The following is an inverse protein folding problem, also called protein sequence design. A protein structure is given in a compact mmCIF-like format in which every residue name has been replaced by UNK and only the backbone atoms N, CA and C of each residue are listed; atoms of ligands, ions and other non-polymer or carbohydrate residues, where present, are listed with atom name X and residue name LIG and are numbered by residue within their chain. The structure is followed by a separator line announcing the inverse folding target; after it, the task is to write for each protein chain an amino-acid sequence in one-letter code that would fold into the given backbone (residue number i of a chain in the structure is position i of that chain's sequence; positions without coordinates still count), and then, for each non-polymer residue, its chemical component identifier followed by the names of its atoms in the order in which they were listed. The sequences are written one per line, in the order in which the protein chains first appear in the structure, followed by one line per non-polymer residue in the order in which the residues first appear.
data_IF_782057738051
#
_entry.id   IF_782057738051
#
_cell.length_a   1.000
_cell.length_b   1.000
_cell.length_c   1.000
_cell.angle_alpha   90.00
_cell.angle_beta   90.00
_cell.angle_gamma   90.00
#
_symmetry.space_group_name_H-M   'P 1'
#
loop_
_entity.id
_entity.type
_entity.pdbx_description
1 polymer ?
#
# COMPACT_ATOMS: atom_id res chain seq x y z
N UNK A 1 -28.84 -3.55 11.27
CA UNK A 1 -30.19 -3.53 10.22
C UNK A 1 -29.30 -2.76 9.12
N UNK A 2 -29.62 -3.46 7.67
CA UNK A 2 -29.06 -3.24 6.39
C UNK A 2 -29.97 -1.57 6.34
N UNK A 3 -29.48 -0.69 5.73
CA UNK A 3 -29.75 0.31 4.94
C UNK A 3 -30.88 0.34 3.97
N UNK A 4 -31.83 0.65 3.98
CA UNK A 4 -33.14 1.20 2.65
C UNK A 4 -32.04 1.12 1.38
N UNK A 5 -32.87 1.23 0.29
CA UNK A 5 -32.30 1.44 -1.02
C UNK A 5 -32.22 3.07 -1.60
N UNK A 6 -32.94 3.57 -0.42
CA UNK A 6 -33.00 5.07 -0.54
C UNK A 6 -32.21 5.85 -0.03
N UNK A 7 -31.59 5.19 1.60
CA UNK A 7 -30.28 5.53 1.96
C UNK A 7 -29.50 5.17 1.50
N UNK A 8 -28.70 3.86 0.50
CA UNK A 8 -27.61 4.13 0.34
C UNK A 8 -27.67 4.69 -1.21
N UNK A 9 -28.62 5.06 -1.92
CA UNK A 9 -28.11 5.94 -2.67
C UNK A 9 -27.86 7.51 -2.36
N UNK A 10 -28.21 8.20 -1.18
CA UNK A 10 -27.75 8.88 -0.61
C UNK A 10 -26.41 8.74 0.05
N UNK A 11 -26.26 7.87 0.91
CA UNK A 11 -24.73 7.42 1.24
C UNK A 11 -23.98 7.53 -0.17
N UNK A 12 -23.98 6.94 -1.28
CA UNK A 12 -23.40 6.63 -2.55
C UNK A 12 -23.34 8.14 -3.02
N UNK A 13 -23.93 9.01 -3.62
CA UNK A 13 -24.16 10.25 -3.70
C UNK A 13 -23.57 11.44 -2.91
N UNK A 14 -22.71 10.94 -1.34
CA UNK A 14 -22.16 11.58 -0.55
C UNK A 14 -19.94 12.31 -1.23
N UNK A 15 -20.72 13.54 -1.17
CA UNK A 15 -18.90 14.18 -1.70
C UNK A 15 -17.76 13.25 -1.12
N UNK A 16 -17.28 12.86 -2.31
CA UNK A 16 -16.13 12.49 -2.40
C UNK A 16 -15.25 12.14 -1.43
N UNK A 17 -14.42 13.46 -0.98
CA UNK A 17 -13.13 13.95 -0.25
C UNK A 17 -13.94 14.20 1.14
N UNK A 18 -15.20 14.78 0.95
CA UNK A 18 -15.44 15.43 2.60
C UNK A 18 -16.31 14.48 3.37
N UNK A 19 -16.63 13.13 2.42
CA UNK A 19 -18.50 12.32 2.78
C UNK A 19 -19.52 13.37 3.19
N UNK A 20 -19.66 15.01 2.69
CA UNK A 20 -20.74 15.69 3.42
C UNK A 20 -21.94 14.98 2.63
N UNK A 21 -22.94 14.93 3.09
CA UNK A 21 -24.13 14.29 2.21
C UNK A 21 -25.41 15.54 2.18
N UNK A 22 -25.66 15.44 0.63
CA UNK A 22 -26.67 16.65 0.45
C UNK A 22 -28.05 15.76 0.28
N UNK A 23 -29.58 16.15 0.75
CA UNK A 23 -30.81 15.70 0.61
C UNK A 23 -31.97 16.10 1.44
N UNK A 24 -33.01 16.09 1.47
CA UNK A 24 -34.14 16.61 2.45
C UNK A 24 -33.76 16.14 3.93
N UNK A 25 -33.90 16.79 4.57
CA UNK A 25 -33.53 16.98 6.39
C UNK A 25 -33.80 15.15 6.84
N UNK A 26 -35.17 15.27 6.71
CA UNK A 26 -35.54 13.92 6.57
C UNK A 26 -35.18 12.51 6.60
N UNK A 27 -34.65 12.88 5.36
CA UNK A 27 -33.58 11.63 5.23
C UNK A 27 -32.12 11.94 6.22
N UNK A 28 -31.51 12.91 6.14
CA UNK A 28 -30.07 12.88 6.35
C UNK A 28 -30.63 12.43 8.39
N UNK A 29 -31.42 13.10 8.92
CA UNK A 29 -32.08 12.92 9.80
C UNK A 29 -31.82 10.98 10.26
N UNK A 30 -32.69 10.86 9.11
CA UNK A 30 -32.87 9.23 9.59
C UNK A 30 -31.82 8.74 9.45
N UNK A 31 -30.22 8.59 8.94
CA UNK A 31 -29.10 8.30 8.51
C UNK A 31 -28.50 8.77 10.13
N UNK A 32 -28.72 9.81 10.68
CA UNK A 32 -28.19 10.19 12.27
C UNK A 32 -28.42 9.41 12.96
N UNK A 33 -29.68 8.85 13.10
CA UNK A 33 -30.69 8.37 14.13
C UNK A 33 -30.03 6.68 14.04
N UNK A 34 -29.63 6.62 12.52
CA UNK A 34 -28.92 4.47 12.49
C UNK A 34 -27.22 4.73 12.61
N UNK A 35 -26.59 6.16 13.04
CA UNK A 35 -25.38 6.51 13.06
C UNK A 35 -24.53 5.87 11.95
N UNK A 36 -24.94 6.64 11.30
CA UNK A 36 -24.77 6.38 9.63
C UNK A 36 -24.05 8.07 9.32
N UNK A 37 -24.65 8.92 9.71
CA UNK A 37 -24.21 10.15 9.61
C UNK A 37 -24.32 11.11 10.92
N UNK A 38 -23.49 12.28 10.77
CA UNK A 38 -23.50 13.28 12.18
C UNK A 38 -23.41 14.82 11.65
N UNK A 39 -24.61 14.95 12.33
CA UNK A 39 -24.30 16.18 11.80
C UNK A 39 -23.81 17.40 12.91
N UNK A 40 -22.74 18.31 12.22
CA UNK A 40 -22.08 19.26 12.48
C UNK A 40 -22.12 20.28 13.35
N UNK A 41 -21.34 20.29 14.49
CA UNK A 41 -22.16 21.45 15.61
C UNK A 41 -21.98 22.85 15.14
N UNK A 42 -20.81 23.25 14.04
CA UNK A 42 -21.31 24.75 13.70
C UNK A 42 -21.69 25.02 12.59
N UNK A 43 -22.54 26.08 12.47
CA UNK A 43 -23.18 26.12 10.90
C UNK A 43 -22.88 26.34 10.14
N UNK A 44 -22.90 25.67 8.90
CA UNK A 44 -24.87 25.90 8.50
C UNK A 44 -25.11 24.76 8.83
N UNK A 45 -24.41 23.62 10.15
CA UNK A 45 -24.71 22.42 10.67
C UNK A 45 -24.60 21.76 8.99
N UNK A 46 -23.83 20.83 8.68
CA UNK A 46 -24.01 20.54 7.48
C UNK A 46 -23.94 18.87 8.09
N UNK A 47 -24.58 17.75 7.20
CA UNK A 47 -24.67 16.56 7.39
C UNK A 47 -23.25 15.88 6.92
N UNK A 48 -22.30 14.84 7.85
CA UNK A 48 -21.35 13.87 6.93
C UNK A 48 -21.31 12.85 7.50
N UNK A 49 -21.07 11.59 6.56
CA UNK A 49 -20.90 10.05 6.84
C UNK A 49 -20.14 9.98 8.44
N UNK A 50 -20.78 8.91 8.79
CA UNK A 50 -19.63 8.40 9.75
C UNK A 50 -18.61 7.22 9.01
N UNK A 51 -18.04 6.89 10.14
CA UNK A 51 -16.96 5.49 9.39
C UNK A 51 -17.76 4.17 9.25
N UNK A 52 -18.83 4.55 9.62
CA UNK A 52 -20.10 3.50 9.37
C UNK A 52 -20.59 3.60 8.04
N UNK A 53 -21.08 4.97 7.91
CA UNK A 53 -21.48 5.30 6.38
C UNK A 53 -20.57 4.99 5.40
N UNK A 54 -19.02 5.10 5.79
CA UNK A 54 -18.35 4.98 4.85
C UNK A 54 -17.77 3.79 4.24
N UNK A 55 -17.96 2.76 4.94
CA UNK A 55 -17.78 1.29 4.90
C UNK A 55 -18.70 1.05 3.64
N UNK A 56 -20.43 1.60 4.18
CA UNK A 56 -21.24 1.05 3.12
C UNK A 56 -21.53 1.51 1.52
N UNK A 57 -21.13 2.83 2.20
CA UNK A 57 -20.62 3.40 0.76
C UNK A 57 -19.37 2.74 -0.44
N UNK A 58 -18.63 2.18 0.22
CA UNK A 58 -17.00 1.09 -0.57
C UNK A 58 -17.64 0.28 -0.80
N UNK A 59 -18.65 -0.49 -0.19
CA UNK A 59 -18.97 -1.80 -0.76
C UNK A 59 -20.35 -1.89 -1.46
N UNK A 60 -20.80 -0.77 -1.84
CA UNK A 60 -21.83 -0.32 -2.86
C UNK A 60 -20.92 -0.06 -4.10
N UNK A 61 -19.75 0.46 -3.83
CA UNK A 61 -18.76 0.54 -4.99
C UNK A 61 -18.34 -0.33 -5.31
N UNK A 62 -17.75 -0.97 -4.54
CA UNK A 62 -17.28 -2.93 -4.72
C UNK A 62 -18.18 -3.48 -5.75
N UNK A 63 -17.87 -3.73 -6.82
CA UNK A 63 -18.34 -4.80 -8.21
C UNK A 63 -18.64 -6.33 -7.11
N UNK A 64 -19.95 -6.75 -7.40
CA UNK A 64 -20.41 -8.60 -6.80
C UNK A 64 -18.96 -9.05 -6.96
N UNK A 65 -18.12 -9.52 -6.31
CA UNK A 65 -17.39 -10.64 -6.23
C UNK A 65 -17.51 -11.61 -5.07
N UNK A 66 -18.32 -12.72 -5.43
CA UNK A 66 -18.38 -14.04 -4.32
C UNK A 66 -17.39 -14.97 -3.97
N UNK A 67 -16.95 -14.53 -2.73
CA UNK A 67 -15.99 -15.87 -2.08
C UNK A 67 -14.18 -15.72 -1.69
N UNK A 68 -14.31 -15.31 -0.50
CA UNK A 68 -13.01 -15.62 -0.49
C UNK A 68 -12.72 -17.16 -0.14
N UNK A 69 -11.29 -17.59 -0.83
CA UNK A 69 -10.38 -17.40 -0.13
C UNK A 69 -9.06 -17.15 -0.40
N UNK A 70 -8.14 -16.91 0.41
CA UNK A 70 -6.66 -16.32 0.28
C UNK A 70 -6.24 -15.42 -0.49
N UNK A 71 -5.84 -14.32 0.86
CA UNK A 71 -5.11 -12.95 0.30
C UNK A 71 -4.57 -12.79 -0.64
N UNK A 72 -4.70 -12.34 -1.96
CA UNK A 72 -3.52 -11.62 -2.76
C UNK A 72 -3.77 -10.69 -2.96
N UNK A 73 -2.31 -10.08 -2.12
CA UNK A 73 -1.85 -8.46 -2.32
C UNK A 73 -1.38 -8.64 -3.67
N UNK A 74 -2.23 -8.61 -4.73
CA UNK A 74 -1.38 -8.68 -6.20
C UNK A 74 -2.33 -7.66 -6.47
N UNK A 75 -2.33 -5.61 -6.89
CA UNK A 75 -1.90 -4.83 -7.85
C UNK A 75 -2.88 -4.81 -8.44
N UNK A 76 -4.34 -4.42 -8.21
CA UNK A 76 -5.05 -3.22 -9.45
C UNK A 76 -6.46 -2.49 -8.36
N UNK A 77 -5.81 -1.60 -7.58
CA UNK A 77 -6.89 -0.41 -7.59
C UNK A 77 -6.52 0.79 -7.46
N UNK A 78 -6.45 1.55 -8.71
CA UNK A 78 -6.77 2.81 -8.66
C UNK A 78 -5.93 3.51 -8.79
N UNK A 79 -5.41 3.79 -9.84
CA UNK A 79 -4.51 5.27 -10.34
C UNK A 79 -3.13 5.92 -9.70
N UNK A 80 -3.17 5.27 -8.69
CA UNK A 80 -2.14 5.45 -7.61
C UNK A 80 -0.70 4.70 -7.70
N UNK A 81 0.25 5.60 -7.70
CA UNK A 81 1.77 4.57 -7.91
C UNK A 81 1.83 3.54 -6.68
N UNK A 82 2.29 2.74 -7.00
CA UNK A 82 2.68 1.13 -6.54
C UNK A 82 3.92 0.76 -6.49
N UNK A 83 4.89 0.20 -6.04
CA UNK A 83 6.15 0.27 -6.02
C UNK A 83 5.94 -1.87 -6.39
N UNK A 84 6.76 -1.94 -7.23
CA UNK A 84 6.20 -3.21 -7.66
C UNK A 84 6.99 -4.15 -7.17
N UNK A 85 6.51 -5.37 -6.56
CA UNK A 85 6.97 -6.13 -5.15
C UNK A 85 7.60 -7.69 -5.96
N UNK A 86 7.33 -7.71 -7.30
CA UNK A 86 7.71 -9.06 -8.13
C UNK A 86 6.33 -10.13 -7.84
N UNK A 87 6.08 -10.47 -9.20
CA UNK A 87 4.83 -11.44 -9.01
C UNK A 87 4.00 -11.13 -9.99
N UNK A 88 4.14 -9.41 -10.45
CA UNK A 88 2.88 -8.37 -11.23
C UNK A 88 3.13 -9.18 -12.42
N UNK A 89 1.87 -9.00 -13.21
CA UNK A 89 1.50 -9.84 -15.12
C UNK A 89 2.37 -7.87 -15.16
N UNK A 90 2.93 -8.42 -16.28
CA UNK A 90 3.80 -7.39 -16.96
C UNK A 90 2.18 -7.15 -17.77
N UNK A 91 1.95 -5.44 -17.88
CA UNK A 91 1.05 -4.36 -18.09
C UNK A 91 1.43 -4.30 -19.77
N UNK A 92 0.88 -4.93 -20.98
CA UNK A 92 1.62 -4.16 -22.39
C UNK A 92 1.70 -2.99 -22.57
N UNK A 93 2.88 -2.81 -22.58
CA UNK A 93 2.70 -1.07 -22.57
C UNK A 93 3.42 -0.65 -21.61
N UNK A 94 3.73 -1.30 -20.34
CA UNK A 94 3.86 -0.68 -19.26
C UNK A 94 5.14 -1.19 -18.70
N UNK A 95 6.24 -1.40 -19.95
CA UNK A 95 7.42 -2.01 -19.90
C UNK A 95 8.41 -1.28 -18.52
N UNK A 96 9.66 -1.28 -17.95
CA UNK A 96 10.46 -1.06 -16.94
C UNK A 96 11.30 -0.21 -17.87
N UNK A 97 10.50 0.43 -18.75
CA UNK A 97 11.28 1.63 -19.42
C UNK A 97 11.31 3.20 -18.69
N UNK A 98 12.34 4.03 -19.48
CA UNK A 98 12.60 5.14 -18.60
C UNK A 98 11.73 6.11 -17.87
N UNK A 99 10.09 5.78 -18.31
CA UNK A 99 9.21 6.61 -17.50
C UNK A 99 8.56 6.15 -16.44
N UNK A 100 9.00 4.72 -15.85
CA UNK A 100 8.51 3.91 -14.76
C UNK A 100 9.52 4.30 -13.84
N UNK A 101 11.33 4.48 -14.57
CA UNK A 101 12.18 4.79 -13.74
C UNK A 101 12.16 6.15 -12.76
N UNK A 102 11.82 7.05 -13.57
CA UNK A 102 11.37 9.00 -13.48
C UNK A 102 10.52 8.43 -11.99
N UNK A 103 9.22 7.94 -12.18
CA UNK A 103 8.08 7.73 -11.25
C UNK A 103 8.54 7.23 -10.15
N UNK A 104 9.37 6.24 -10.57
CA UNK A 104 9.62 5.38 -9.16
C UNK A 104 10.59 6.18 -8.39
N UNK A 105 11.83 6.97 -9.00
CA UNK A 105 12.64 8.04 -8.36
C UNK A 105 11.90 8.80 -7.68
N UNK A 106 10.87 9.41 -8.44
CA UNK A 106 9.66 10.46 -7.75
C UNK A 106 9.31 10.05 -6.68
N UNK A 107 8.88 8.70 -6.27
CA UNK A 107 8.26 8.38 -5.27
C UNK A 107 8.90 8.14 -4.06
N UNK A 108 10.23 7.92 -4.56
CA UNK A 108 11.61 7.67 -3.69
C UNK A 108 12.38 9.26 -3.05
N UNK A 109 12.38 9.71 -3.58
CA UNK A 109 12.17 10.74 -3.15
C UNK A 109 11.32 11.50 -2.20
N UNK A 110 9.93 11.39 -2.33
CA UNK A 110 8.56 11.97 -1.65
C UNK A 110 9.14 11.16 -0.23
N UNK A 111 9.60 9.61 -0.42
CA UNK A 111 9.91 8.95 0.89
C UNK A 111 11.18 9.55 1.20
N UNK A 112 12.08 9.87 0.91
CA UNK A 112 13.04 10.63 1.78
C UNK A 112 12.76 12.05 2.37
N UNK A 113 11.77 12.88 1.80
CA UNK A 113 11.67 14.43 2.53
C UNK A 113 10.34 13.78 3.41
N UNK A 114 9.42 12.14 3.18
CA UNK A 114 8.80 12.08 4.87
C UNK A 114 9.51 11.96 5.54
N UNK A 115 10.72 11.06 5.48
CA UNK A 115 11.81 10.46 6.32
C UNK A 115 12.42 11.93 6.98
N UNK A 116 12.78 12.82 6.49
CA UNK A 116 13.22 13.97 6.73
C UNK A 116 12.50 15.31 7.59
N UNK A 117 11.78 14.82 7.32
CA UNK A 117 9.92 15.27 7.82
C UNK A 117 9.85 15.08 9.70
N UNK A 118 9.69 13.78 9.23
CA UNK A 118 9.57 12.43 10.74
C UNK A 118 10.49 12.38 11.61
N UNK A 119 11.65 12.27 10.86
CA UNK A 119 12.63 12.06 12.18
C UNK A 119 12.73 13.04 12.77
N UNK A 120 13.43 13.31 13.94
CA UNK A 120 13.79 14.67 14.96
C UNK A 120 14.98 15.32 14.47
N UNK A 121 15.90 14.28 14.09
CA UNK A 121 17.30 15.08 13.61
C UNK A 121 17.06 15.03 12.21
N UNK A 122 15.76 14.85 11.57
CA UNK A 122 15.79 15.15 9.78
C UNK A 122 16.83 13.95 9.00
N UNK A 123 17.11 12.69 9.92
CA UNK A 123 17.87 11.81 9.26
C UNK A 123 17.16 11.02 7.91
N UNK A 124 17.88 11.04 6.81
CA UNK A 124 17.16 9.91 5.74
C UNK A 124 17.55 8.80 5.84
N UNK A 125 18.32 8.40 6.47
CA UNK A 125 19.49 7.16 6.56
C UNK A 125 18.76 5.73 7.23
N UNK A 126 17.30 6.27 7.61
CA UNK A 126 16.18 5.24 8.47
C UNK A 126 15.21 5.47 8.29
N UNK A 127 14.53 4.04 7.78
CA UNK A 127 13.67 4.25 7.55
C UNK A 127 11.78 4.59 8.32
N UNK A 128 11.45 5.63 8.25
CA UNK A 128 10.17 6.13 9.02
C UNK A 128 9.01 5.05 9.55
N UNK A 129 8.44 5.80 10.39
CA UNK A 129 7.26 4.68 10.70
C UNK A 129 6.16 4.33 9.59
N UNK A 130 6.39 5.50 8.34
CA UNK A 130 5.41 4.72 7.50
C UNK A 130 5.69 3.42 6.65
N UNK A 131 7.25 3.85 6.54
CA UNK A 131 7.85 2.69 6.28
C UNK A 131 7.67 0.99 7.20
N UNK A 132 7.90 1.25 8.32
CA UNK A 132 7.76 0.46 9.27
C UNK A 132 6.36 -0.31 9.00
N UNK A 133 5.29 0.69 8.98
CA UNK A 133 3.74 -0.32 8.55
C UNK A 133 4.11 -0.60 7.37
N UNK A 134 4.64 -0.47 6.17
CA UNK A 134 4.44 -0.63 5.16
C UNK A 134 5.83 -1.25 4.52
N UNK A 135 6.57 -2.25 5.04
CA UNK A 135 7.60 -3.20 4.68
C UNK A 135 8.11 -3.27 3.24
N UNK A 136 6.94 -4.49 3.02
CA UNK A 136 7.00 -5.23 1.55
C UNK A 136 7.19 -3.74 0.76
N UNK A 137 5.95 -3.00 0.51
CA UNK A 137 6.43 -1.76 -0.59
C UNK A 137 7.42 -0.36 -0.82
N UNK A 138 8.24 -0.74 0.86
CA UNK A 138 9.35 0.39 1.58
C UNK A 138 10.57 -0.41 0.39
N UNK A 139 10.55 -1.69 0.90
CA UNK A 139 11.63 -2.14 0.44
C UNK A 139 11.23 -2.69 -0.96
N UNK A 140 10.39 -3.26 -1.79
CA UNK A 140 10.70 -2.79 -2.98
C UNK A 140 10.36 -1.68 -3.90
N UNK A 141 10.23 -0.48 -3.12
CA UNK A 141 10.47 0.97 -3.58
C UNK A 141 12.53 1.23 -3.42
N UNK A 142 12.43 0.76 -2.70
CA UNK A 142 13.82 0.59 -2.54
C UNK A 142 14.89 -0.18 -3.20
N UNK A 143 14.52 -1.12 -3.88
CA UNK A 143 14.68 -1.92 -4.96
C UNK A 143 14.65 -1.09 -6.65
N UNK A 144 13.70 -1.08 -6.55
CA UNK A 144 13.07 -0.26 -8.38
C UNK A 144 13.70 0.69 -8.15
N UNK A 145 13.76 1.70 -7.14
CA UNK A 145 14.48 3.06 -7.63
C UNK A 145 16.19 2.80 -7.85
N UNK A 146 16.75 1.73 -7.18
CA UNK A 146 18.35 1.17 -7.61
C UNK A 146 18.02 0.97 -8.75
N UNK A 147 17.46 0.76 -9.97
CA UNK A 147 17.12 -0.16 -11.05
C UNK A 147 17.13 -1.18 -10.76
N UNK A 148 16.81 -2.29 -9.76
CA UNK A 148 16.63 -3.60 -9.55
C UNK A 148 15.18 -4.04 -10.39
N UNK A 149 15.01 -4.96 -11.09
CA UNK A 149 13.99 -5.59 -12.26
C UNK A 149 13.29 -6.64 -11.23
N UNK A 150 12.02 -6.23 -11.20
CA UNK A 150 11.05 -6.97 -10.48
C UNK A 150 10.74 -8.16 -10.99
N UNK A 151 10.84 -9.31 -10.48
CA UNK A 151 10.41 -10.97 -11.17
C UNK A 151 9.32 -10.64 -11.77
N UNK A 152 9.08 -11.30 -12.70
CA UNK A 152 7.74 -11.81 -13.48
C UNK A 152 6.52 -12.61 -12.43
N UNK A 153 5.27 -12.76 -13.33
CA UNK A 153 4.59 -13.60 -12.73
C UNK A 153 5.00 -15.07 -12.10
N UNK A 154 5.57 -15.46 -12.93
CA UNK A 154 6.51 -16.82 -12.83
C UNK A 154 7.39 -16.57 -11.77
N UNK A 155 7.58 -15.58 -10.92
CA UNK A 155 9.11 -15.63 -10.43
C UNK A 155 10.62 -15.67 -10.86
N UNK A 156 10.39 -15.64 -12.06
CA UNK A 156 11.60 -15.74 -12.97
C UNK A 156 12.13 -13.67 -12.95
N UNK A 157 14.01 -13.83 -13.33
CA UNK A 157 13.96 -12.91 -13.87
C UNK A 157 14.57 -11.48 -12.84
N UNK A 158 14.11 -11.17 -11.39
CA UNK A 158 13.91 -10.31 -11.22
C UNK A 158 13.80 -10.48 -9.16
N UNK A 159 13.80 -9.47 -8.76
CA UNK A 159 13.55 -9.59 -7.08
C UNK A 159 12.24 -9.97 -6.97
N UNK A 160 12.12 -10.43 -5.62
CA UNK A 160 10.56 -10.69 -5.25
C UNK A 160 10.16 -10.48 -3.51
N UNK A 161 9.55 -9.26 -3.35
CA UNK A 161 9.54 -9.10 -1.31
C UNK A 161 8.45 -9.57 -1.22
N UNK A 162 8.66 -10.61 0.10
CA UNK A 162 7.16 -10.96 0.56
C UNK A 162 7.37 -10.31 1.43
N UNK A 163 6.40 -10.84 2.53
CA UNK A 163 5.82 -10.84 3.96
C UNK A 163 6.61 -11.84 4.56
N UNK A 164 7.13 -11.85 5.99
CA UNK A 164 7.69 -13.16 6.29
C UNK A 164 7.00 -13.19 7.73
N UNK A 165 6.81 -14.72 8.08
CA UNK A 165 6.00 -14.29 9.90
C UNK A 165 6.67 -13.57 11.08
N UNK A 166 7.98 -13.75 10.42
CA UNK A 166 8.85 -12.49 11.16
C UNK A 166 8.67 -11.48 11.76
N UNK A 167 8.10 -10.58 12.81
CA UNK A 167 7.78 -9.51 12.80
C UNK A 167 8.52 -8.26 12.48
N UNK A 168 8.24 -7.29 11.76
CA UNK A 168 9.34 -5.97 10.86
C UNK A 168 10.22 -6.51 9.93
N UNK A 169 10.03 -7.49 9.49
CA UNK A 169 10.85 -8.14 8.42
C UNK A 169 10.29 -8.20 7.18
N UNK A 170 11.09 -8.06 6.09
CA UNK A 170 10.62 -9.19 4.67
C UNK A 170 11.91 -9.95 4.42
N UNK A 171 11.00 -10.88 3.86
CA UNK A 171 11.99 -11.98 2.54
C UNK A 171 12.04 -11.52 1.00
N UNK A 172 13.42 -11.16 0.61
CA UNK A 172 13.53 -10.72 -0.72
C UNK A 172 14.62 -11.87 -1.52
N UNK A 173 13.73 -12.67 -2.56
CA UNK A 173 14.33 -13.64 -3.34
C UNK A 173 14.51 -12.68 -4.74
N UNK A 174 15.95 -13.25 -5.09
CA UNK A 174 16.25 -13.06 -6.32
C UNK A 174 17.02 -14.50 -7.33
N UNK A 175 17.44 -14.17 -8.46
CA UNK A 175 17.33 -15.48 -9.38
C UNK A 175 18.93 -16.16 -9.10
N UNK A 176 19.69 -15.13 -8.90
CA UNK A 176 21.15 -15.99 -8.01
C UNK A 176 21.80 -15.08 -6.85
N UNK A 177 22.81 -15.29 -6.50
CA UNK A 177 23.63 -15.03 -5.05
C UNK A 177 24.31 -13.46 -5.28
N UNK A 178 24.39 -13.38 -6.88
CA UNK A 178 24.71 -12.21 -7.06
C UNK A 178 24.28 -10.95 -6.47
N UNK A 179 22.83 -11.39 -7.72
CA UNK A 179 21.41 -10.06 -7.56
C UNK A 179 20.95 -10.08 -6.09
N UNK A 180 20.87 -11.11 -5.64
CA UNK A 180 20.87 -11.33 -4.21
C UNK A 180 21.55 -10.24 -3.26
N UNK A 181 23.37 -10.24 -3.55
CA UNK A 181 24.01 -9.39 -2.39
C UNK A 181 23.94 -7.98 -2.87
N UNK A 182 23.27 -7.77 -4.32
CA UNK A 182 23.18 -6.34 -5.10
C UNK A 182 21.62 -5.67 -4.37
N UNK A 183 20.71 -6.78 -4.02
CA UNK A 183 19.90 -6.57 -3.31
C UNK A 183 20.09 -6.09 -1.88
N UNK A 184 20.61 -6.52 -1.21
CA UNK A 184 21.23 -6.59 0.05
C UNK A 184 21.91 -5.36 0.11
N UNK A 185 22.57 -4.69 -0.51
CA UNK A 185 23.90 -3.73 -0.34
C UNK A 185 22.57 -2.40 -0.47
N UNK A 186 21.89 -2.60 -1.76
CA UNK A 186 21.21 -1.28 -1.87
C UNK A 186 20.17 -1.23 -0.35
N UNK A 187 19.58 -2.07 0.00
CA UNK A 187 19.03 -1.89 1.34
C UNK A 187 19.31 -1.67 2.50
N UNK A 188 20.34 -1.99 2.88
CA UNK A 188 21.90 -1.73 3.36
C UNK A 188 21.90 -0.04 3.40
N UNK A 189 22.20 0.34 2.15
CA UNK A 189 22.47 2.02 1.91
C UNK A 189 20.73 2.66 1.66
N UNK A 190 20.01 1.84 1.76
CA UNK A 190 18.54 2.28 2.28
C UNK A 190 17.94 2.63 3.72
N UNK A 191 18.65 2.19 5.04
CA UNK A 191 18.85 2.10 5.94
C UNK A 191 18.19 0.79 6.70
N UNK A 192 18.34 -0.45 5.73
CA UNK A 192 18.31 -1.76 6.41
C UNK A 192 18.71 -2.48 6.78
N UNK A 193 18.85 -3.18 7.31
CA UNK A 193 20.00 -4.53 8.19
C UNK A 193 18.99 -5.63 7.43
N UNK A 194 20.02 -6.97 6.77
CA UNK A 194 19.83 -7.47 5.72
C UNK A 194 20.88 -9.01 6.17
N UNK A 195 20.22 -10.14 5.80
CA UNK A 195 20.67 -11.21 6.62
C UNK A 195 20.46 -12.24 5.25
N UNK A 196 21.53 -13.31 4.94
CA UNK A 196 21.12 -14.41 4.13
C UNK A 196 20.58 -15.09 5.17
N UNK A 197 19.57 -16.06 4.57
CA UNK A 197 18.99 -17.19 5.06
C UNK A 197 18.53 -18.11 3.51
N UNK A 198 18.89 -19.41 4.36
CA UNK A 198 17.98 -20.66 3.22
C UNK A 198 17.23 -21.03 3.44
N UNK A 199 16.40 -21.28 2.75
CA UNK A 199 14.85 -22.45 2.90
C UNK A 199 15.25 -23.88 3.58
N UNK A 200 14.80 -24.26 4.09
CA UNK A 200 15.05 -25.61 4.71
C UNK A 200 14.74 -26.54 3.76
N UNK A 201 13.80 -26.31 3.41
CA UNK A 201 12.57 -27.22 2.21
C UNK A 201 13.38 -27.28 1.09
N UNK A 202 13.56 -26.08 0.68
CA UNK A 202 13.75 -25.95 -1.31
C UNK A 202 15.07 -25.44 -1.11
N UNK A 203 16.00 -25.22 -0.09
CA UNK A 203 17.35 -24.89 -0.48
C UNK A 203 17.73 -23.22 -1.03
N UNK A 204 16.51 -22.61 -1.93
CA UNK A 204 16.36 -21.39 -1.28
C UNK A 204 16.85 -20.30 -1.17
N UNK A 205 17.77 -19.55 -1.77
CA UNK A 205 18.33 -18.40 -0.63
C UNK A 205 17.53 -17.10 -0.68
N UNK A 206 17.19 -16.18 -0.13
CA UNK A 206 16.37 -15.58 0.27
C UNK A 206 17.26 -14.36 1.01
N UNK A 207 16.93 -12.40 0.90
CA UNK A 207 17.48 -12.46 2.23
C UNK A 207 16.10 -12.00 3.02
N UNK A 208 16.58 -12.14 4.67
CA UNK A 208 15.70 -11.63 5.51
C UNK A 208 15.95 -9.92 5.67
N UNK A 209 15.30 -9.27 5.78
CA UNK A 209 15.61 -7.86 5.34
C UNK A 209 14.74 -6.93 6.66
N UNK A 210 15.35 -6.24 7.70
CA UNK A 210 14.29 -5.55 8.37
C UNK A 210 15.04 -3.99 8.66
N UNK A 211 14.02 -2.81 8.84
CA UNK A 211 14.39 -1.48 8.97
C UNK A 211 15.76 -1.60 10.63
N UNK A 212 16.62 -0.68 10.01
CA UNK A 212 17.26 -0.72 11.27
C UNK A 212 16.44 0.18 12.75
N UNK A 213 17.06 -0.65 13.52
CA UNK A 213 16.89 0.18 14.73
C UNK A 213 17.93 1.00 15.37
N UNK A 214 16.98 2.42 15.36
CA UNK A 214 18.26 3.32 16.34
C UNK A 214 18.53 2.58 17.50
#
# INVERSE_FOLDING_TARGET
MSPTAAQRRIIAAADPVTGRLRGAEAQLTALVKRGLAFRHPRPPHDHFLTPAGHRIREAAEAPDEPGAPAVPDAGAAGGVFAARVGGEEAVPGGDAGPARLREVRGAWQGLLELRRMTHPDGSTDRPCAWERSHLVRAAALALEAAGHRPAGPDGTGGYRVRATPQPEAVAVHAPDGAALRDCAATLERAGWQTGEHTEPRTRARYLLASPRKV
#
